data_IF_185593759224
#
_entry.id   IF_185593759224
#
_cell.length_a   1.000
_cell.length_b   1.000
_cell.length_c   1.000
_cell.angle_alpha   90.00
_cell.angle_beta   90.00
_cell.angle_gamma   90.00
#
_symmetry.space_group_name_H-M   'P 1'
#
loop_
_entity.id
_entity.type
_entity.pdbx_description
1 polymer ?
#
# COMPACT_ATOMS: atom_id res chain seq x y z
N UNK A 1 27.53 -1.04 -40.44
CA UNK A 1 27.71 -0.62 -38.84
C UNK A 1 26.56 -1.22 -38.32
N UNK A 2 26.49 -2.14 -37.59
CA UNK A 2 25.31 -2.85 -36.71
C UNK A 2 25.17 -1.68 -35.72
N UNK A 3 23.58 -1.42 -35.35
CA UNK A 3 22.92 -0.76 -34.54
C UNK A 3 23.56 -1.50 -33.04
N UNK A 4 24.26 -0.96 -32.62
CA UNK A 4 24.59 -0.86 -31.17
C UNK A 4 23.08 -0.60 -30.83
N UNK A 5 22.30 -1.58 -29.79
CA UNK A 5 21.14 -0.88 -29.06
C UNK A 5 21.75 -1.07 -28.16
N UNK A 6 21.73 0.49 -27.56
CA UNK A 6 22.23 1.15 -26.64
C UNK A 6 20.80 0.36 -25.45
N UNK A 7 22.12 -0.41 -24.90
CA UNK A 7 21.10 -0.70 -23.41
C UNK A 7 20.78 0.28 -22.67
N UNK A 8 19.58 0.52 -22.38
CA UNK A 8 19.24 1.66 -21.46
C UNK A 8 19.44 1.25 -20.26
N UNK A 9 19.52 2.80 -19.12
CA UNK A 9 19.62 2.57 -17.81
C UNK A 9 18.79 1.64 -17.10
N UNK A 10 19.51 0.75 -15.79
CA UNK A 10 18.29 0.19 -14.82
C UNK A 10 18.57 0.41 -13.66
N UNK A 11 17.42 0.63 -13.11
CA UNK A 11 17.46 0.90 -11.59
C UNK A 11 16.91 0.09 -10.53
N UNK A 12 17.59 -0.13 -9.52
CA UNK A 12 17.02 -0.92 -8.14
C UNK A 12 17.29 0.19 -7.33
N UNK A 13 16.33 0.28 -6.49
CA UNK A 13 16.10 1.48 -5.61
C UNK A 13 15.61 1.24 -4.29
N UNK A 14 15.92 0.91 -3.01
CA UNK A 14 15.65 0.63 -1.98
C UNK A 14 15.63 1.47 -0.82
N UNK A 15 14.17 2.21 -0.79
CA UNK A 15 13.58 3.53 -0.28
C UNK A 15 13.59 2.53 1.54
N UNK A 16 14.74 3.14 2.42
CA UNK A 16 15.21 2.76 3.60
C UNK A 16 14.07 4.37 4.34
N UNK A 17 13.70 3.83 5.89
CA UNK A 17 13.45 5.40 6.74
C UNK A 17 14.43 6.36 6.64
N UNK A 18 16.08 5.58 6.45
CA UNK A 18 16.77 7.20 6.49
C UNK A 18 17.29 7.37 5.23
N UNK A 19 17.86 6.48 4.89
CA UNK A 19 18.48 6.60 3.49
C UNK A 19 17.96 5.70 2.73
N UNK A 20 17.92 6.06 1.33
CA UNK A 20 17.59 5.75 0.05
C UNK A 20 18.88 4.67 -0.76
N UNK A 21 19.05 3.65 -0.97
CA UNK A 21 19.87 3.10 -1.64
C UNK A 21 19.82 2.71 -3.14
N UNK A 22 20.86 3.32 -4.00
CA UNK A 22 20.51 3.49 -5.17
C UNK A 22 21.49 2.28 -6.25
N UNK A 23 21.02 1.13 -6.52
CA UNK A 23 21.87 0.62 -7.61
C UNK A 23 21.47 0.87 -9.42
N UNK A 24 22.09 1.54 -9.93
CA UNK A 24 21.67 1.86 -11.40
C UNK A 24 23.38 1.01 -12.04
N UNK A 25 22.18 0.08 -13.30
CA UNK A 25 23.24 -0.80 -14.54
C UNK A 25 23.28 0.58 -15.39
N UNK A 26 24.80 1.41 -16.02
CA UNK A 26 24.42 1.89 -17.26
C UNK A 26 24.02 1.29 -18.71
N UNK A 27 24.65 2.15 -19.58
CA UNK A 27 23.99 1.11 -21.36
C UNK A 27 25.44 0.16 -21.54
N UNK A 28 26.55 0.49 -20.92
CA UNK A 28 28.09 -0.19 -21.33
C UNK A 28 27.89 -1.67 -19.78
N UNK A 29 26.79 -1.57 -19.45
CA UNK A 29 26.43 -2.52 -18.60
C UNK A 29 27.46 -2.68 -17.12
N UNK A 30 27.99 -1.32 -16.66
CA UNK A 30 28.90 -1.32 -15.42
C UNK A 30 27.80 -0.79 -14.39
N UNK A 31 27.76 -1.11 -13.09
CA UNK A 31 27.09 -1.03 -12.00
C UNK A 31 27.46 0.31 -10.94
N UNK A 32 27.03 1.26 -10.92
CA UNK A 32 26.90 1.96 -10.01
C UNK A 32 26.15 2.11 -8.35
N UNK A 33 27.00 2.73 -7.68
CA UNK A 33 25.83 2.46 -6.57
C UNK A 33 26.21 4.08 -5.56
N UNK A 34 24.91 5.01 -5.28
CA UNK A 34 24.25 5.80 -4.52
C UNK A 34 23.44 5.71 -3.51
N UNK A 35 24.20 6.78 -2.04
CA UNK A 35 23.37 6.63 -1.34
C UNK A 35 22.91 7.79 -1.24
N UNK A 36 21.44 8.05 -0.54
CA UNK A 36 21.12 10.09 -0.28
C UNK A 36 19.99 9.56 0.35
N UNK A 37 19.64 10.86 1.42
CA UNK A 37 18.87 10.91 2.38
C UNK A 37 17.05 10.51 1.70
N UNK A 38 16.59 9.67 2.81
CA UNK A 38 15.43 9.10 2.18
C UNK A 38 14.37 10.38 2.31
N UNK A 39 14.73 11.88 2.81
CA UNK A 39 13.79 12.32 3.11
C UNK A 39 14.73 14.16 3.00
N UNK A 40 14.81 14.63 1.93
CA UNK A 40 15.44 16.46 2.13
C UNK A 40 15.13 17.32 1.12
N UNK A 41 13.41 17.70 1.79
CA UNK A 41 12.43 18.17 0.78
C UNK A 41 13.18 19.64 0.23
N UNK A 42 14.14 20.15 1.20
CA UNK A 42 14.22 21.80 0.97
C UNK A 42 15.61 21.37 -0.46
N UNK A 43 16.19 19.93 -0.82
CA UNK A 43 16.87 19.92 -2.29
C UNK A 43 16.55 19.50 -2.85
N UNK A 44 15.16 18.19 -3.03
CA UNK A 44 14.86 17.53 -3.73
C UNK A 44 13.39 16.89 -3.18
N UNK A 45 12.05 16.61 -3.85
CA UNK A 45 10.92 16.22 -3.65
C UNK A 45 11.20 14.95 -3.50
N UNK A 46 11.96 14.10 -4.24
CA UNK A 46 11.78 12.50 -3.99
C UNK A 46 13.10 12.05 -4.52
N UNK A 47 13.37 11.41 -3.08
CA UNK A 47 15.07 10.71 -2.65
C UNK A 47 15.34 9.72 -3.95
N UNK A 48 14.57 8.56 -4.81
CA UNK A 48 14.74 8.07 -5.84
C UNK A 48 14.52 9.20 -7.19
N UNK A 49 14.08 9.49 -7.15
CA UNK A 49 14.38 10.50 -8.67
C UNK A 49 15.60 10.94 -8.65
N UNK A 50 15.64 11.57 -7.15
CA UNK A 50 17.03 12.67 -7.30
C UNK A 50 18.34 11.25 -7.56
N UNK A 51 18.04 10.39 -6.96
CA UNK A 51 19.53 9.43 -7.39
C UNK A 51 19.46 8.76 -9.12
N UNK A 52 18.44 8.84 -9.36
CA UNK A 52 18.08 8.53 -10.88
C UNK A 52 19.23 9.72 -11.25
N UNK A 53 18.68 11.35 -11.17
CA UNK A 53 19.33 12.89 -11.61
C UNK A 53 20.84 12.60 -12.13
N UNK A 54 20.86 11.98 -10.44
CA UNK A 54 22.77 11.80 -10.01
C UNK A 54 23.24 10.70 -10.84
N UNK A 55 23.16 9.74 -11.42
CA UNK A 55 23.74 8.85 -12.19
C UNK A 55 23.84 9.21 -13.60
N UNK A 56 22.59 9.91 -14.04
CA UNK A 56 22.42 10.55 -15.25
C UNK A 56 23.04 11.86 -15.21
N UNK A 57 23.95 12.33 -14.63
CA UNK A 57 24.50 13.71 -14.28
C UNK A 57 23.44 15.21 -14.89
N UNK A 58 22.13 14.74 -14.15
CA UNK A 58 21.41 15.68 -14.28
C UNK A 58 20.86 16.54 -13.13
N UNK A 59 20.79 18.04 -13.26
CA UNK A 59 20.55 18.83 -12.33
C UNK A 59 19.04 18.21 -11.34
N UNK A 60 18.53 19.57 -10.71
CA UNK A 60 17.02 19.14 -10.11
C UNK A 60 16.07 19.25 -10.67
N UNK A 61 15.94 20.07 -11.80
CA UNK A 61 14.86 20.22 -12.72
C UNK A 61 15.05 19.82 -13.85
N UNK A 62 16.20 19.60 -14.55
CA UNK A 62 16.30 19.15 -15.51
C UNK A 62 15.03 17.73 -16.25
N UNK A 63 14.90 18.03 -17.58
CA UNK A 63 13.66 16.79 -17.61
C UNK A 63 15.08 15.51 -17.68
N UNK A 64 14.37 14.56 -17.89
CA UNK A 64 14.88 13.57 -17.66
C UNK A 64 14.71 12.88 -19.73
N UNK A 65 15.55 13.07 -20.23
CA UNK A 65 15.14 12.32 -21.55
C UNK A 65 14.71 11.25 -21.78
N UNK A 66 13.39 11.08 -22.54
CA UNK A 66 12.97 9.73 -23.26
C UNK A 66 13.86 8.61 -24.22
N UNK A 67 13.61 7.74 -23.52
CA UNK A 67 14.31 6.39 -23.64
C UNK A 67 15.82 5.81 -23.37
N UNK A 68 16.04 7.05 -21.87
CA UNK A 68 17.25 6.96 -21.54
C UNK A 68 17.39 5.74 -20.54
N UNK A 69 15.92 5.51 -19.86
CA UNK A 69 15.63 4.19 -18.93
C UNK A 69 15.06 3.27 -19.08
N UNK A 70 14.97 2.05 -19.21
CA UNK A 70 14.64 0.76 -19.45
C UNK A 70 13.84 0.18 -18.13
N UNK A 71 14.43 0.15 -17.09
CA UNK A 71 13.38 -0.51 -15.98
C UNK A 71 14.12 0.48 -14.57
N UNK A 72 12.65 0.58 -14.02
CA UNK A 72 12.90 1.22 -12.49
C UNK A 72 12.79 -0.10 -11.67
N UNK A 73 13.15 -0.61 -10.79
CA UNK A 73 12.16 -1.40 -9.77
C UNK A 73 12.68 -1.29 -8.01
N UNK A 74 11.73 -0.40 -7.61
CA UNK A 74 11.62 0.18 -6.27
C UNK A 74 11.02 -1.12 -5.47
N UNK A 75 11.90 -0.87 -4.10
CA UNK A 75 11.38 -1.97 -3.17
C UNK A 75 11.42 -0.66 -1.87
N UNK A 76 10.27 -0.64 -1.18
CA UNK A 76 10.27 0.39 0.08
C UNK A 76 9.55 -0.25 1.34
N UNK A 77 10.30 0.17 2.53
CA UNK A 77 10.13 -0.47 4.13
C UNK A 77 9.00 0.25 4.65
N UNK A 78 8.53 1.57 3.68
CA UNK A 78 7.71 2.30 4.37
C UNK A 78 6.48 2.27 4.60
N UNK A 79 5.50 1.00 3.72
CA UNK A 79 4.48 0.57 4.44
C UNK A 79 4.53 -0.30 5.37
N UNK A 80 5.12 -1.22 5.65
CA UNK A 80 5.49 -1.89 6.42
C UNK A 80 6.03 -1.69 7.72
N UNK A 81 6.87 -0.14 7.72
CA UNK A 81 7.26 0.26 8.97
C UNK A 81 5.73 1.02 9.54
N UNK A 82 5.09 1.55 8.38
CA UNK A 82 3.75 2.12 8.91
C UNK A 82 2.84 1.59 9.65
N UNK A 83 2.57 0.36 9.19
CA UNK A 83 1.41 -0.55 9.50
C UNK A 83 2.10 -1.05 10.82
N UNK A 84 3.78 -1.33 11.26
CA UNK A 84 4.22 -1.61 12.77
C UNK A 84 3.93 -0.65 13.74
N UNK A 85 4.23 0.61 13.44
CA UNK A 85 4.38 2.44 14.18
C UNK A 85 3.00 2.63 14.34
N UNK A 86 1.94 1.58 13.31
CA UNK A 86 0.23 2.52 13.53
C UNK A 86 0.72 3.64 13.31
N UNK A 87 1.21 4.14 12.01
CA UNK A 87 1.24 5.35 11.11
C UNK A 87 0.12 5.26 9.80
N UNK A 88 -0.76 5.64 10.07
CA UNK A 88 -1.50 5.47 9.09
C UNK A 88 -3.18 6.22 8.86
N UNK A 89 -3.59 6.47 7.67
CA UNK A 89 -4.95 6.80 8.03
C UNK A 89 -6.29 6.43 9.00
N UNK A 90 -6.96 7.44 9.91
CA UNK A 90 -7.98 6.54 10.35
C UNK A 90 -8.93 5.71 9.37
N UNK A 91 -9.24 4.07 10.04
CA UNK A 91 -9.97 3.09 9.12
C UNK A 91 -11.33 3.06 9.86
N UNK A 92 -12.05 2.96 8.97
CA UNK A 92 -13.46 1.96 9.45
C UNK A 92 -13.79 0.68 8.38
N UNK A 93 -14.17 0.17 8.94
CA UNK A 93 -14.55 -1.57 8.24
C UNK A 93 -16.17 -1.67 8.04
N UNK A 94 -16.03 -1.80 6.77
CA UNK A 94 -17.88 -1.88 5.97
C UNK A 94 -17.89 -3.49 5.86
N UNK A 95 -18.83 -3.81 6.60
CA UNK A 95 -19.17 -5.18 6.32
C UNK A 95 -20.64 -5.56 6.25
N UNK A 96 -21.10 -6.99 6.17
CA UNK A 96 -22.00 -7.72 6.20
C UNK A 96 -22.92 -7.58 6.93
N UNK A 97 -24.19 -6.82 7.27
CA UNK A 97 -24.67 -7.36 8.84
C UNK A 97 -24.57 -8.33 9.09
N UNK A 98 -24.29 -8.69 10.88
CA UNK A 98 -24.16 -9.96 11.25
C UNK A 98 -22.84 -10.30 11.60
N UNK A 99 -21.68 -9.66 10.67
CA UNK A 99 -20.46 -10.06 10.66
C UNK A 99 -19.43 -9.45 11.27
N UNK A 100 -19.88 -8.07 11.70
CA UNK A 100 -18.73 -7.25 12.94
C UNK A 100 -18.09 -7.65 13.34
N UNK A 101 -18.17 -8.74 14.10
CA UNK A 101 -16.92 -9.12 15.17
C UNK A 101 -15.96 -10.04 13.93
N UNK A 102 -16.55 -10.39 13.04
CA UNK A 102 -15.57 -11.31 12.18
C UNK A 102 -14.11 -10.94 11.90
N UNK A 103 -13.46 -10.21 11.85
CA UNK A 103 -12.08 -9.93 11.73
C UNK A 103 -11.36 -10.06 13.52
N UNK A 104 -12.44 -9.59 14.04
CA UNK A 104 -11.73 -9.49 15.86
C UNK A 104 -11.93 -10.99 16.39
N UNK A 105 -12.88 -12.36 15.96
CA UNK A 105 -12.99 -13.57 15.99
C UNK A 105 -11.27 -14.38 15.40
N UNK A 106 -11.29 -14.00 14.08
CA UNK A 106 -10.56 -14.49 13.49
C UNK A 106 -10.97 -16.27 13.16
N UNK A 107 -9.18 -17.04 12.82
CA UNK A 107 -9.71 -18.19 12.69
C UNK A 107 -9.64 -18.80 13.95
N UNK A 108 -10.03 -17.91 15.35
CA UNK A 108 -9.21 -18.96 16.40
C UNK A 108 -8.20 -19.35 16.87
N UNK A 109 -7.65 -19.36 16.21
CA UNK A 109 -6.09 -19.83 16.22
C UNK A 109 -5.49 -19.47 17.61
N UNK A 110 -4.24 -20.79 18.37
CA UNK A 110 -4.47 -20.05 19.68
C UNK A 110 -2.77 -20.82 19.24
N UNK A 111 -1.50 -20.00 19.56
CA UNK A 111 -0.35 -19.96 19.52
C UNK A 111 0.24 -21.26 20.73
N UNK A 112 -0.39 -20.94 21.87
CA UNK A 112 -0.84 -21.07 22.95
C UNK A 112 -1.93 -21.61 24.02
N UNK A 113 -1.92 -23.16 23.32
CA UNK A 113 -3.57 -23.68 23.73
C UNK A 113 -3.47 -23.89 25.14
N UNK A 114 -2.84 -23.52 26.44
CA UNK A 114 -3.13 -23.90 27.35
C UNK A 114 -3.17 -22.10 28.12
N UNK A 115 -2.93 -21.45 27.87
CA UNK A 115 -2.92 -19.87 28.29
C UNK A 115 -4.60 -19.60 28.61
N UNK A 116 -4.13 -19.13 29.69
CA UNK A 116 -5.62 -18.67 30.42
C UNK A 116 -5.76 -17.34 30.25
N UNK A 117 -4.79 -16.35 29.94
CA UNK A 117 -5.40 -15.17 29.17
C UNK A 117 -4.94 -15.10 27.50
N UNK A 118 -5.40 -14.45 27.05
CA UNK A 118 -5.51 -14.25 25.31
C UNK A 118 -5.45 -13.29 24.89
N UNK A 119 -4.23 -12.88 24.59
CA UNK A 119 -4.01 -11.48 24.33
C UNK A 119 -4.03 -11.63 22.84
N UNK A 120 -5.37 -10.94 22.37
CA UNK A 120 -5.28 -11.04 20.95
C UNK A 120 -4.37 -9.17 20.08
N UNK A 121 -3.96 -9.46 19.02
CA UNK A 121 -3.77 -8.05 18.21
C UNK A 121 -4.54 -7.18 18.13
N UNK A 122 -4.57 -6.22 18.44
CA UNK A 122 -5.46 -5.29 18.52
C UNK A 122 -5.89 -4.60 16.58
N UNK A 123 -7.08 -4.60 16.48
CA UNK A 123 -7.76 -4.24 15.18
C UNK A 123 -7.12 -3.36 14.69
N UNK A 124 -6.79 -3.25 12.98
CA UNK A 124 -6.78 -2.06 12.50
C UNK A 124 -7.25 -0.45 12.11
N UNK A 125 -9.07 -1.40 12.52
CA UNK A 125 -9.77 -0.35 12.07
C UNK A 125 -10.59 0.31 13.84
N UNK A 126 -10.84 1.21 13.76
CA UNK A 126 -11.47 1.92 14.64
C UNK A 126 -12.41 1.83 14.85
N UNK A 127 -13.83 1.62 13.55
CA UNK A 127 -14.86 1.34 13.76
C UNK A 127 -15.41 0.62 12.91
N UNK A 128 -16.77 -0.37 13.06
CA UNK A 128 -17.53 -1.13 12.64
C UNK A 128 -19.08 -0.62 11.78
N UNK A 129 -19.43 -0.23 10.42
CA UNK A 129 -20.73 -0.40 9.74
C UNK A 129 -21.18 -1.58 9.38
N UNK A 130 -22.35 -1.94 9.62
CA UNK A 130 -23.12 -2.92 9.04
C UNK A 130 -23.51 -2.22 8.64
N UNK A 131 -23.76 -3.08 6.99
CA UNK A 131 -24.91 -2.86 5.83
C UNK A 131 -26.17 -4.21 5.64
N UNK A 132 -26.78 -4.24 5.35
CA UNK A 132 -27.94 -4.92 5.20
C UNK A 132 -27.49 -5.27 3.55
N UNK A 133 -26.62 -6.34 3.54
CA UNK A 133 -26.62 -6.99 2.12
C UNK A 133 -26.53 -8.78 2.56
N UNK A 134 -26.94 -9.81 1.51
CA UNK A 134 -26.10 -10.73 1.37
C UNK A 134 -25.99 -11.37 0.20
N UNK A 135 -24.41 -11.92 -0.27
CA UNK A 135 -24.85 -12.63 -1.05
C UNK A 135 -24.63 -14.42 -0.48
N UNK A 136 -25.11 -14.96 -1.32
CA UNK A 136 -24.68 -16.63 -0.45
C UNK A 136 -23.72 -17.27 -1.68
N UNK A 137 -23.20 -18.41 -0.89
CA UNK A 137 -21.47 -19.34 -1.11
C UNK A 137 -21.77 -19.40 -2.86
N UNK A 138 -23.56 -19.89 -3.78
CA UNK A 138 -23.23 -20.19 -4.99
C UNK A 138 -23.59 -19.02 -5.92
N UNK A 139 -23.68 -17.35 -5.20
CA UNK A 139 -24.02 -16.53 -6.07
C UNK A 139 -25.32 -15.77 -5.74
N UNK A 140 -26.46 -16.74 -5.06
CA UNK A 140 -27.22 -15.72 -4.83
C UNK A 140 -27.41 -14.72 -4.39
N UNK A 141 -28.08 -13.80 -4.91
CA UNK A 141 -28.21 -12.51 -3.83
C UNK A 141 -29.40 -12.46 -3.16
N UNK A 142 -29.63 -12.65 -1.87
CA UNK A 142 -30.45 -12.91 -1.04
C UNK A 142 -31.01 -11.64 -0.07
N UNK A 143 -30.04 -10.93 -0.60
CA UNK A 143 -30.46 -9.33 0.24
C UNK A 143 -29.76 -8.46 -0.97
N UNK A 144 -30.18 -7.54 -1.68
CA UNK A 144 -29.33 -6.58 -2.19
C UNK A 144 -29.42 -5.45 -1.18
N UNK A 145 -27.90 -4.28 -1.15
CA UNK A 145 -27.24 -3.76 -1.04
C UNK A 145 -28.57 -2.67 -0.94
N UNK A 146 -29.27 -1.47 -0.22
CA UNK A 146 -30.04 -0.25 0.24
C UNK A 146 -28.78 0.62 -0.25
N UNK A 147 -28.61 1.16 -1.38
CA UNK A 147 -27.84 2.25 -1.42
C UNK A 147 -27.90 3.66 -0.70
N UNK A 148 -29.30 4.01 0.10
CA UNK A 148 -29.75 5.35 0.42
C UNK A 148 -28.90 4.89 1.83
N UNK A 149 -29.51 3.52 2.50
CA UNK A 149 -28.32 3.13 3.24
C UNK A 149 -27.36 3.40 4.13
N UNK A 150 -26.51 2.86 2.36
CA UNK A 150 -25.02 2.95 2.58
C UNK A 150 -24.53 4.03 2.30
N UNK A 151 -25.08 5.11 1.71
CA UNK A 151 -25.12 6.19 1.46
C UNK A 151 -24.86 7.06 2.85
N UNK A 152 -26.28 6.61 3.65
CA UNK A 152 -26.26 7.59 4.86
C UNK A 152 -25.20 7.19 5.82
N UNK A 153 -25.02 6.07 6.02
CA UNK A 153 -23.81 5.57 6.81
C UNK A 153 -22.31 5.79 6.54
N UNK A 154 -22.37 6.10 4.98
CA UNK A 154 -20.79 6.53 4.28
C UNK A 154 -20.72 7.76 5.08
N UNK A 155 -21.33 8.85 4.70
CA UNK A 155 -21.36 10.08 5.07
C UNK A 155 -21.64 10.38 6.82
N UNK A 156 -22.52 9.75 7.37
CA UNK A 156 -21.97 9.60 8.83
C UNK A 156 -20.24 9.29 9.71
N UNK A 157 -19.65 8.22 8.52
CA UNK A 157 -18.56 8.25 9.12
C UNK A 157 -17.40 9.16 8.27
N UNK A 158 -17.51 9.77 7.18
CA UNK A 158 -16.84 10.83 6.43
C UNK A 158 -16.96 12.21 7.78
N UNK A 159 -18.64 12.49 8.20
CA UNK A 159 -18.56 13.23 9.30
C UNK A 159 -17.77 13.53 10.37
N UNK A 160 -17.53 12.25 10.78
CA UNK A 160 -16.88 11.58 11.93
C UNK A 160 -15.48 11.54 11.59
N UNK A 161 -14.74 12.08 10.14
CA UNK A 161 -13.36 12.70 10.11
C UNK A 161 -12.86 10.67 9.57
N UNK A 162 -13.83 10.38 9.34
CA UNK A 162 -12.92 8.82 8.73
C UNK A 162 -12.86 9.62 6.97
N UNK A 163 -11.29 8.99 6.32
CA UNK A 163 -10.81 9.27 5.26
C UNK A 163 -10.55 8.03 4.48
N UNK A 164 -10.66 7.09 4.73
CA UNK A 164 -10.14 5.89 4.63
C UNK A 164 -10.63 4.46 5.17
N UNK A 165 -11.58 3.87 4.02
CA UNK A 165 -12.52 2.63 4.34
C UNK A 165 -12.29 1.31 4.05
N UNK A 166 -12.61 0.28 4.39
CA UNK A 166 -12.53 -1.23 3.82
C UNK A 166 -13.69 -1.86 4.42
N UNK A 167 -13.95 -2.25 2.47
CA UNK A 167 -15.76 -2.67 2.42
C UNK A 167 -15.18 -4.44 2.36
N UNK A 168 -15.72 -4.98 3.35
CA UNK A 168 -15.44 -6.47 3.48
C UNK A 168 -16.83 -7.48 3.45
N UNK A 169 -17.81 -7.44 1.94
CA UNK A 169 -18.78 -7.96 2.51
C UNK A 169 -18.41 -10.01 1.59
N UNK A 170 -19.33 -10.36 2.68
CA UNK A 170 -19.47 -12.10 2.31
C UNK A 170 -19.46 -12.25 0.98
N UNK A 171 -18.59 -13.07 0.69
CA UNK A 171 -18.32 -13.89 -0.58
C UNK A 171 -18.11 -12.56 -1.90
N UNK A 172 -17.94 -11.22 -0.88
CA UNK A 172 -16.83 -10.90 -2.20
C UNK A 172 -16.34 -11.28 -3.42
N UNK A 173 -15.24 -11.71 -2.66
CA UNK A 173 -13.80 -12.64 -3.20
C UNK A 173 -14.35 -13.37 -4.25
N UNK A 174 -15.62 -13.66 -5.24
CA UNK A 174 -16.53 -14.50 -6.20
C UNK A 174 -17.03 -14.07 -6.58
N UNK A 175 -17.93 -13.02 -5.87
CA UNK A 175 -19.28 -12.15 -6.45
C UNK A 175 -19.22 -10.68 -5.87
N UNK A 176 -18.24 -10.01 -6.28
CA UNK A 176 -17.56 -8.63 -6.22
C UNK A 176 -18.87 -7.54 -6.51
#
# INVERSE_FOLDING_TARGET
MENEELNPWQFWIDRGGTFTDIIARDPDGQLHARKVLSENPAVYPDAAVHGIRLHLGLQTDDPIPAGLIGEVRMGTTIATNALLERKGERLALVTTRGFRDALRIGYQERKSIFATEIIKPDALYDEVVELGERVLADGTVELRIDEDEARLALEELQSRGYRSLAIVFMHAYQYP
#
